data_IF_951618625939
#
_entry.id   IF_951618625939
#
_cell.length_a   1.000
_cell.length_b   1.000
_cell.length_c   1.000
_cell.angle_alpha   90.00
_cell.angle_beta   90.00
_cell.angle_gamma   90.00
#
_symmetry.space_group_name_H-M   'P 1'
#
loop_
_entity.id
_entity.type
_entity.pdbx_description
1 polymer ?
#
# COMPACT_ATOMS: atom_id res chain seq x y z
N UNK A 1 67.72 -30.62 41.14
CA UNK A 1 66.62 -30.26 41.26
C UNK A 1 66.03 -29.36 40.06
N UNK A 2 66.99 -28.47 39.39
CA UNK A 2 66.80 -27.70 38.38
C UNK A 2 66.73 -27.80 36.84
N UNK A 3 67.49 -29.42 36.71
CA UNK A 3 67.03 -30.19 35.29
C UNK A 3 65.76 -30.92 35.54
N UNK A 4 65.48 -31.47 36.48
CA UNK A 4 63.90 -31.96 36.56
C UNK A 4 62.88 -31.26 35.88
N UNK A 5 62.92 -29.97 36.57
CA UNK A 5 62.00 -28.87 36.24
C UNK A 5 61.88 -28.54 35.10
N UNK A 6 63.03 -28.93 34.34
CA UNK A 6 63.09 -27.97 32.58
C UNK A 6 62.60 -29.59 31.70
N UNK A 7 62.81 -30.53 32.37
CA UNK A 7 61.55 -31.47 31.91
C UNK A 7 60.23 -31.46 31.67
N UNK A 8 59.64 -31.65 33.14
CA UNK A 8 58.63 -31.13 33.34
C UNK A 8 57.64 -29.89 32.80
N UNK A 9 58.87 -29.17 32.48
CA UNK A 9 58.20 -27.76 31.36
C UNK A 9 58.18 -28.22 30.32
N UNK A 10 58.76 -28.87 29.91
CA UNK A 10 58.88 -29.13 28.09
C UNK A 10 57.98 -30.18 27.77
N UNK A 11 57.79 -31.19 28.83
CA UNK A 11 56.77 -32.25 28.66
C UNK A 11 55.23 -31.71 28.55
N UNK A 12 54.98 -30.72 29.65
CA UNK A 12 53.69 -30.04 29.51
C UNK A 12 53.34 -28.72 28.62
N UNK A 13 54.59 -28.36 27.49
CA UNK A 13 54.66 -27.71 26.95
C UNK A 13 54.08 -28.52 25.11
N UNK A 14 54.57 -29.94 25.36
CA UNK A 14 54.15 -30.91 24.35
C UNK A 14 52.84 -31.30 24.36
N UNK A 15 52.05 -31.41 25.61
CA UNK A 15 51.10 -31.71 25.87
C UNK A 15 49.51 -30.49 25.49
N UNK A 16 50.36 -28.94 25.89
CA UNK A 16 49.28 -28.21 25.13
C UNK A 16 48.75 -27.93 23.39
N UNK A 17 50.59 -28.89 22.86
CA UNK A 17 50.15 -28.83 21.59
C UNK A 17 49.14 -29.60 20.71
N UNK A 18 48.32 -30.25 21.52
CA UNK A 18 47.87 -31.36 20.94
C UNK A 18 46.28 -32.14 21.16
N UNK A 19 45.72 -30.28 21.33
CA UNK A 19 44.24 -30.60 21.37
C UNK A 19 43.70 -30.44 20.08
N UNK A 20 42.77 -30.69 19.49
CA UNK A 20 42.31 -30.65 17.99
C UNK A 20 41.09 -29.97 17.92
N UNK A 21 42.03 -29.24 17.05
CA UNK A 21 41.16 -27.47 16.91
C UNK A 21 40.16 -28.12 16.07
N UNK A 22 38.84 -28.41 16.21
CA UNK A 22 37.58 -28.87 16.25
C UNK A 22 37.37 -27.39 15.01
N UNK A 23 38.01 -27.54 13.79
CA UNK A 23 37.36 -26.82 13.10
C UNK A 23 35.81 -26.32 13.00
N UNK A 24 34.82 -25.52 13.95
CA UNK A 24 33.90 -25.31 13.38
C UNK A 24 33.29 -24.32 12.01
N UNK A 25 33.39 -25.83 11.17
CA UNK A 25 33.05 -25.33 9.78
C UNK A 25 31.05 -24.60 9.98
N UNK A 26 31.60 -23.02 10.44
CA UNK A 26 30.89 -22.66 10.26
C UNK A 26 30.07 -22.89 9.19
N UNK A 27 28.70 -23.52 8.65
CA UNK A 27 27.83 -23.63 7.89
C UNK A 27 27.45 -22.60 7.64
N UNK A 28 28.20 -21.65 7.07
CA UNK A 28 28.05 -20.36 5.90
C UNK A 28 26.82 -21.25 5.13
N UNK A 29 25.57 -21.16 5.02
CA UNK A 29 24.55 -20.93 4.22
C UNK A 29 25.23 -20.11 3.23
N UNK A 30 25.64 -21.15 2.20
CA UNK A 30 25.99 -19.89 1.52
C UNK A 30 24.41 -18.95 0.76
N UNK A 31 24.36 -17.91 0.57
CA UNK A 31 23.53 -16.89 0.06
C UNK A 31 22.40 -17.22 -0.53
N UNK A 32 21.18 -18.16 0.29
CA UNK A 32 20.39 -18.94 -1.12
C UNK A 32 20.22 -18.62 -2.15
N UNK A 33 20.86 -18.98 -3.16
CA UNK A 33 20.63 -18.22 -4.76
C UNK A 33 19.50 -18.23 -4.94
N UNK A 34 18.58 -17.39 -5.02
CA UNK A 34 17.35 -16.70 -5.01
C UNK A 34 16.38 -17.51 -6.43
N UNK A 35 15.55 -18.26 -6.38
CA UNK A 35 15.29 -19.42 -7.07
C UNK A 35 13.66 -18.70 -8.32
N UNK A 36 14.25 -19.47 -9.33
CA UNK A 36 13.02 -19.15 -10.46
C UNK A 36 11.98 -20.25 -10.16
N UNK A 37 11.10 -19.83 -10.01
CA UNK A 37 9.52 -20.69 -9.39
C UNK A 37 8.87 -20.52 -10.95
N UNK A 38 8.83 -19.44 -11.44
CA UNK A 38 7.68 -19.22 -12.85
C UNK A 38 8.82 -18.26 -13.92
N UNK A 39 8.15 -18.43 -14.83
CA UNK A 39 8.62 -17.42 -16.28
C UNK A 39 7.15 -17.02 -17.55
N UNK A 40 7.01 -15.76 -16.88
CA UNK A 40 5.61 -15.07 -17.95
C UNK A 40 5.87 -14.60 -18.79
N UNK A 41 6.17 -14.82 -19.84
CA UNK A 41 6.99 -14.04 -21.38
C UNK A 41 7.82 -13.59 -21.43
N UNK A 42 8.30 -12.05 -21.19
CA UNK A 42 9.15 -11.55 -20.68
C UNK A 42 10.40 -11.38 -19.05
N UNK A 43 8.83 -11.95 -18.52
CA UNK A 43 8.94 -11.52 -16.65
C UNK A 43 9.44 -13.09 -16.21
N UNK A 44 10.24 -12.55 -15.18
CA UNK A 44 10.69 -13.86 -14.23
C UNK A 44 9.96 -13.65 -12.87
N UNK A 45 9.07 -14.82 -12.00
CA UNK A 45 8.55 -14.80 -10.71
C UNK A 45 9.59 -15.54 -9.64
N UNK A 46 10.65 -14.84 -9.11
CA UNK A 46 11.28 -15.39 -8.14
C UNK A 46 10.60 -15.89 -6.51
N UNK A 47 11.52 -17.02 -6.41
CA UNK A 47 10.76 -17.01 -4.55
C UNK A 47 10.83 -16.58 -3.76
N UNK A 48 11.67 -15.53 -3.72
CA UNK A 48 11.48 -14.26 -3.04
C UNK A 48 10.24 -13.49 -2.89
N UNK A 49 9.83 -13.16 -4.24
CA UNK A 49 8.63 -12.28 -4.43
C UNK A 49 7.22 -13.17 -4.10
N UNK A 50 7.18 -14.40 -3.84
CA UNK A 50 6.12 -15.52 -3.13
C UNK A 50 6.21 -15.12 -2.17
N UNK A 51 7.70 -14.73 -0.99
CA UNK A 51 7.95 -14.78 -0.03
C UNK A 51 7.93 -13.59 0.93
N UNK A 52 7.42 -12.55 0.09
CA UNK A 52 7.34 -11.43 -0.15
C UNK A 52 5.74 -11.00 0.33
N UNK A 53 5.53 -11.75 -0.91
CA UNK A 53 3.91 -11.37 -0.91
C UNK A 53 3.33 -11.89 0.00
N UNK A 54 4.00 -13.37 0.72
CA UNK A 54 3.00 -13.81 1.45
C UNK A 54 3.50 -13.41 3.07
N UNK A 55 4.58 -12.77 2.80
CA UNK A 55 4.81 -12.15 4.43
C UNK A 55 4.02 -11.20 4.36
N UNK A 56 3.73 -10.12 3.64
CA UNK A 56 2.40 -8.90 3.58
C UNK A 56 1.31 -9.61 4.35
N UNK A 57 0.53 -10.71 3.24
CA UNK A 57 -0.78 -11.24 3.71
C UNK A 57 -0.59 -11.74 5.49
N UNK A 58 0.70 -12.29 5.79
CA UNK A 58 0.46 -12.61 7.14
C UNK A 58 0.52 -11.55 7.48
N UNK A 59 0.86 -10.27 7.99
CA UNK A 59 1.21 -9.24 8.13
C UNK A 59 -0.07 -8.74 8.26
N UNK A 60 -0.81 -8.64 7.61
CA UNK A 60 -2.09 -8.27 7.29
C UNK A 60 -3.20 -9.32 8.12
N UNK A 61 -3.13 -10.99 8.22
CA UNK A 61 -3.78 -11.74 8.55
C UNK A 61 -3.18 -12.76 9.56
N UNK A 62 -2.54 -12.30 11.11
CA UNK A 62 -1.85 -13.22 11.57
C UNK A 62 -2.16 -14.18 11.70
N UNK A 63 -3.57 -14.68 11.45
CA UNK A 63 -4.17 -16.27 11.37
C UNK A 63 -3.67 -17.07 10.11
N UNK A 64 -3.53 -16.83 9.08
CA UNK A 64 -2.71 -17.32 7.98
C UNK A 64 -1.76 -17.99 7.90
N UNK A 65 -1.57 -19.08 7.97
CA UNK A 65 -0.67 -20.28 7.13
C UNK A 65 0.44 -19.87 6.41
N UNK A 66 1.82 -19.38 5.95
CA UNK A 66 2.85 -19.24 5.35
C UNK A 66 2.98 -20.31 4.55
N UNK A 67 3.12 -21.54 5.13
CA UNK A 67 3.49 -22.52 5.18
C UNK A 67 2.74 -23.33 4.06
N UNK A 68 0.91 -23.24 4.13
CA UNK A 68 0.31 -24.06 3.63
C UNK A 68 0.62 -23.66 1.88
N UNK A 69 0.83 -25.24 1.23
CA UNK A 69 1.00 -25.11 -0.26
C UNK A 69 -0.27 -24.74 -1.06
N UNK A 70 -1.26 -24.81 -0.53
CA UNK A 70 -2.60 -24.29 -1.46
C UNK A 70 -2.66 -22.98 -1.41
N UNK A 71 -2.44 -21.99 -0.61
CA UNK A 71 -1.65 -20.46 -0.22
C UNK A 71 -0.70 -20.21 -1.20
N UNK A 72 0.64 -21.13 -1.09
CA UNK A 72 1.78 -20.58 -2.26
C UNK A 72 0.92 -20.48 -3.51
N UNK A 73 0.12 -21.58 -4.02
CA UNK A 73 0.01 -21.90 -5.22
C UNK A 73 -0.92 -20.65 -5.48
N UNK A 74 -1.56 -19.63 -4.98
CA UNK A 74 -2.80 -19.36 -5.03
C UNK A 74 -1.89 -17.84 -5.22
N UNK A 75 -1.19 -17.74 -4.20
CA UNK A 75 0.06 -16.31 -4.54
C UNK A 75 0.71 -16.56 -5.76
N UNK A 76 1.70 -17.67 -6.23
CA UNK A 76 2.28 -17.68 -7.49
C UNK A 76 0.87 -17.46 -8.59
N UNK A 77 -0.49 -18.33 -8.32
CA UNK A 77 -1.27 -17.98 -9.70
C UNK A 77 -1.51 -16.78 -9.80
N UNK A 78 -2.06 -16.06 -8.76
CA UNK A 78 -2.04 -14.38 -8.82
C UNK A 78 -0.72 -13.19 -9.34
N UNK A 79 0.12 -14.07 -9.14
CA UNK A 79 1.84 -13.11 -9.98
C UNK A 79 1.67 -13.34 -11.12
N UNK A 80 1.36 -15.06 -11.67
CA UNK A 80 1.18 -15.04 -13.03
C UNK A 80 0.43 -14.61 -14.05
N UNK A 81 -0.82 -14.50 -13.11
CA UNK A 81 -1.95 -13.82 -14.18
C UNK A 81 -1.97 -12.13 -13.98
N UNK A 82 -0.87 -11.55 -13.18
CA UNK A 82 -0.94 -10.23 -13.15
C UNK A 82 -0.04 -9.95 -13.90
N UNK A 83 1.32 -10.81 -13.98
CA UNK A 83 2.25 -10.94 -14.97
C UNK A 83 2.00 -11.24 -16.56
N UNK A 84 0.64 -12.12 -16.83
CA UNK A 84 -0.04 -12.34 -18.04
C UNK A 84 -0.40 -10.86 -18.72
N UNK A 85 -1.36 -10.42 -17.94
CA UNK A 85 -2.12 -8.93 -18.31
C UNK A 85 -1.15 -7.74 -18.53
N UNK A 86 0.00 -7.90 -17.77
CA UNK A 86 1.33 -6.95 -18.28
C UNK A 86 1.91 -7.37 -19.68
N UNK A 87 2.67 -8.75 -19.89
CA UNK A 87 2.40 -8.99 -21.09
C UNK A 87 1.84 -8.50 -21.97
N UNK A 88 0.51 -8.85 -21.63
CA UNK A 88 -0.76 -8.50 -22.88
C UNK A 88 -0.89 -7.25 -23.47
N UNK A 89 -0.59 -6.26 -22.43
CA UNK A 89 -0.55 -4.85 -22.41
C UNK A 89 0.43 -4.33 -23.44
N UNK A 90 1.67 -5.04 -23.05
CA UNK A 90 3.43 -4.69 -24.15
C UNK A 90 2.50 -5.14 -25.16
N UNK A 91 2.19 -6.35 -25.59
CA UNK A 91 1.52 -6.73 -27.06
C UNK A 91 0.44 -5.84 -27.69
N UNK A 92 -0.14 -5.35 -26.71
CA UNK A 92 -1.32 -4.61 -27.07
C UNK A 92 -0.67 -3.20 -27.40
N UNK A 93 0.19 -2.84 -27.43
CA UNK A 93 1.34 -2.08 -27.40
C UNK A 93 0.43 -0.27 -26.55
N UNK A 94 0.03 -0.77 -25.27
CA UNK A 94 -0.18 0.06 -24.42
C UNK A 94 0.91 0.61 -23.72
N UNK A 95 0.71 2.26 -23.73
CA UNK A 95 2.36 3.07 -23.62
C UNK A 95 1.85 3.49 -21.66
N UNK A 96 2.66 3.70 -21.65
CA UNK A 96 3.30 4.46 -19.66
C UNK A 96 4.27 5.38 -20.10
N UNK A 97 3.65 6.76 -20.11
CA UNK A 97 4.70 7.73 -19.76
C UNK A 97 5.36 7.90 -18.65
N UNK A 98 6.53 8.89 -18.96
CA UNK A 98 7.37 9.27 -17.45
C UNK A 98 6.64 9.71 -16.52
N UNK A 99 5.92 10.78 -17.08
CA UNK A 99 5.13 11.86 -16.01
C UNK A 99 4.48 10.57 -14.96
N UNK A 100 3.75 9.92 -15.74
CA UNK A 100 2.50 8.80 -14.97
C UNK A 100 3.49 8.35 -13.64
N UNK A 101 4.64 7.84 -14.07
CA UNK A 101 5.26 7.09 -13.13
C UNK A 101 5.96 8.03 -11.87
N UNK A 102 6.16 8.91 -12.13
CA UNK A 102 6.34 10.48 -11.70
C UNK A 102 5.91 10.56 -10.34
N UNK A 103 3.97 10.71 -11.18
CA UNK A 103 3.21 11.18 -10.18
C UNK A 103 3.09 10.31 -9.15
N UNK A 104 3.21 9.00 -9.64
CA UNK A 104 2.85 7.21 -8.59
C UNK A 104 4.08 7.57 -7.90
N UNK A 105 5.19 8.06 -7.92
CA UNK A 105 6.14 8.39 -6.89
C UNK A 105 6.41 9.13 -5.86
N UNK A 106 5.45 10.46 -6.26
CA UNK A 106 5.12 12.00 -5.35
C UNK A 106 4.21 11.46 -4.59
N UNK A 107 2.97 10.08 -4.94
CA UNK A 107 1.84 9.85 -4.34
C UNK A 107 2.49 9.01 -3.11
N UNK A 108 3.34 7.86 -3.98
CA UNK A 108 4.10 6.90 -2.84
C UNK A 108 5.13 7.49 -2.07
N UNK A 109 5.35 9.05 -2.07
CA UNK A 109 6.52 9.49 -1.04
C UNK A 109 5.15 10.51 0.14
N UNK A 110 4.05 10.77 -0.44
CA UNK A 110 3.05 11.46 0.54
C UNK A 110 2.62 10.53 1.25
N UNK A 111 2.56 9.33 0.53
CA UNK A 111 2.23 7.91 1.86
C UNK A 111 3.41 7.70 3.05
N UNK A 112 4.39 7.89 2.22
CA UNK A 112 5.34 7.35 3.43
C UNK A 112 5.72 8.40 4.12
N UNK A 113 5.89 9.53 4.01
CA UNK A 113 5.36 10.63 5.19
C UNK A 113 4.46 10.55 5.95
N UNK A 114 3.36 9.97 5.86
CA UNK A 114 2.22 9.66 6.65
C UNK A 114 2.15 9.06 7.57
N UNK A 115 2.76 7.33 6.79
CA UNK A 115 3.03 6.62 7.65
C UNK A 115 4.10 6.45 8.38
N UNK A 116 5.65 6.88 8.16
CA UNK A 116 6.71 6.92 8.60
C UNK A 116 6.91 8.45 9.41
N UNK A 117 6.52 9.63 8.86
CA UNK A 117 6.64 10.41 9.37
C UNK A 117 7.96 11.25 8.72
N UNK A 118 9.04 11.09 8.11
CA UNK A 118 9.68 11.61 7.76
C UNK A 118 10.43 10.85 6.63
N UNK A 119 10.70 11.22 5.31
CA UNK A 119 11.42 10.51 4.17
C UNK A 119 12.82 9.97 4.74
N UNK A 120 13.69 10.40 5.51
CA UNK A 120 14.73 10.23 6.38
C UNK A 120 14.65 8.98 6.93
N UNK A 121 13.59 8.71 7.82
CA UNK A 121 13.29 7.81 8.15
C UNK A 121 13.16 6.25 7.77
N UNK A 122 12.54 6.94 6.41
CA UNK A 122 12.48 5.80 5.11
C UNK A 122 13.24 5.07 4.68
N UNK A 123 14.73 6.33 4.46
CA UNK A 123 15.80 5.68 4.02
C UNK A 123 16.40 5.05 5.48
N UNK A 124 16.36 5.47 6.48
CA UNK A 124 16.83 4.75 7.82
C UNK A 124 16.07 2.83 8.03
N UNK A 125 15.04 3.23 7.76
CA UNK A 125 14.08 1.50 7.80
C UNK A 125 14.75 0.57 6.30
N UNK A 126 14.52 1.11 5.15
CA UNK A 126 14.74 0.72 3.91
C UNK A 126 16.43 0.33 4.11
N UNK A 127 17.54 1.18 4.50
CA UNK A 127 18.50 0.90 4.41
C UNK A 127 19.66 1.44 2.94
N UNK A 128 18.55 1.94 2.23
CA UNK A 128 19.09 2.66 0.92
C UNK A 128 18.39 4.31 1.24
N UNK A 129 19.01 4.63 0.12
CA UNK A 129 18.71 6.01 -0.29
C UNK A 129 17.19 6.15 -1.04
N UNK A 130 16.89 7.18 -0.95
CA UNK A 130 15.46 7.18 -1.40
C UNK A 130 15.49 7.54 -3.48
N UNK A 131 16.63 7.52 -4.00
CA UNK A 131 17.11 7.30 -5.32
C UNK A 131 16.87 5.39 -5.41
N UNK A 132 17.37 5.27 -4.75
CA UNK A 132 17.61 3.89 -5.38
C UNK A 132 16.03 3.44 -4.95
N UNK A 133 15.10 3.93 -4.01
CA UNK A 133 14.35 3.29 -3.92
C UNK A 133 13.19 3.52 -5.30
N UNK A 134 13.49 4.62 -5.53
CA UNK A 134 12.64 5.30 -6.45
C UNK A 134 13.24 4.67 -7.83
N UNK A 135 14.21 4.33 -8.21
CA UNK A 135 14.72 3.24 -9.13
C UNK A 135 14.02 2.17 -9.35
N UNK A 136 14.03 1.21 -8.34
CA UNK A 136 13.25 -0.06 -7.81
C UNK A 136 11.80 0.20 -8.12
N UNK A 137 10.87 1.27 -7.26
CA UNK A 137 9.98 1.13 -7.38
C UNK A 137 8.93 1.87 -8.73
N UNK A 138 10.06 2.67 -9.91
CA UNK A 138 9.54 2.65 -11.28
C UNK A 138 9.18 1.91 -11.96
N UNK A 139 10.08 0.18 -11.98
CA UNK A 139 9.35 -1.08 -12.70
C UNK A 139 8.57 -1.35 -11.97
N UNK A 140 7.87 -1.71 -10.98
CA UNK A 140 7.03 -1.96 -10.30
C UNK A 140 5.81 -0.86 -10.44
N UNK A 141 5.90 -0.05 -10.51
CA UNK A 141 5.34 1.12 -11.06
C UNK A 141 4.30 0.99 -12.54
N UNK A 142 5.64 0.71 -13.20
CA UNK A 142 5.02 0.80 -15.15
C UNK A 142 4.76 -0.05 -15.12
N UNK A 143 4.83 -1.47 -14.51
CA UNK A 143 3.85 -2.88 -14.81
C UNK A 143 2.58 -2.55 -14.13
N UNK A 144 2.21 -1.98 -12.70
CA UNK A 144 1.07 -1.77 -12.42
C UNK A 144 0.64 -0.98 -13.44
N UNK A 145 0.64 0.13 -13.91
CA UNK A 145 0.20 1.28 -15.03
C UNK A 145 -0.36 0.65 -16.09
N UNK A 146 0.89 -0.04 -16.48
CA UNK A 146 0.41 -1.11 -17.59
C UNK A 146 -1.00 -2.27 -17.76
N UNK A 147 -1.35 -2.40 -16.44
CA UNK A 147 -1.93 -3.42 -16.02
C UNK A 147 -3.65 -2.78 -16.03
N UNK A 148 -3.11 -1.46 -15.32
CA UNK A 148 -4.47 -0.92 -15.31
C UNK A 148 -5.12 -0.11 -16.21
N UNK A 149 -3.79 -0.17 -17.24
CA UNK A 149 -4.41 0.66 -18.60
C UNK A 149 -4.90 0.08 -19.50
N UNK A 150 -4.73 -1.59 -19.50
CA UNK A 150 -5.34 -2.46 -20.16
C UNK A 150 -6.70 -3.14 -19.41
N UNK A 151 -6.96 -2.56 -18.25
CA UNK A 151 -7.75 -2.67 -17.63
C UNK A 151 -9.02 -2.38 -18.18
N UNK A 152 -8.87 -1.07 -17.95
CA UNK A 152 -9.50 -0.14 -18.40
C UNK A 152 -10.05 0.09 -20.23
N UNK A 153 -9.04 -0.59 -20.82
CA UNK A 153 -8.80 -0.43 -22.27
C UNK A 153 -10.51 -1.25 -22.48
N UNK A 154 -10.32 -2.76 -21.64
CA UNK A 154 -11.12 -3.72 -21.51
C UNK A 154 -12.79 -3.51 -21.52
N UNK A 155 -12.63 -2.89 -20.40
CA UNK A 155 -13.82 -2.55 -19.22
C UNK A 155 -14.52 -1.15 -18.76
N UNK A 156 -13.65 -0.22 -19.39
CA UNK A 156 -14.12 0.74 -19.08
C UNK A 156 -15.18 1.62 -20.13
N UNK A 157 -15.45 0.60 -21.26
CA UNK A 157 -16.38 0.62 -22.17
C UNK A 157 -18.04 0.35 -21.83
N UNK A 158 -17.99 -0.41 -20.52
CA UNK A 158 -19.34 -1.05 -20.24
C UNK A 158 -20.44 -0.34 -19.91
N UNK A 159 -21.06 -0.15 -20.75
CA UNK A 159 -22.51 1.22 -20.74
C UNK A 159 -23.92 -0.13 -19.85
N UNK A 160 -24.30 0.62 -18.75
CA UNK A 160 -25.21 0.12 -17.77
C UNK A 160 -26.68 0.40 -18.06
N UNK A 161 -27.47 -0.48 -18.79
CA UNK A 161 -29.32 -0.38 -19.39
C UNK A 161 -29.54 0.38 -17.56
N UNK A 162 -30.78 1.38 -17.99
CA UNK A 162 -31.93 1.52 -16.54
C UNK A 162 -32.38 0.39 -16.31
N UNK A 163 -32.51 -0.45 -17.19
CA UNK A 163 -33.20 -1.93 -16.66
C UNK A 163 -32.19 -2.61 -15.68
N UNK A 164 -31.02 -3.28 -16.23
CA UNK A 164 -30.34 -3.45 -15.44
C UNK A 164 -30.18 -2.71 -13.50
N UNK A 165 -29.97 -1.22 -13.55
CA UNK A 165 -30.50 -0.41 -12.25
C UNK A 165 -31.17 -0.33 -11.98
N UNK A 166 -32.60 -1.31 -12.59
CA UNK A 166 -33.94 -1.24 -11.81
C UNK A 166 -33.54 -2.61 -11.11
N UNK A 167 -33.32 -3.80 -11.49
CA UNK A 167 -33.12 -5.19 -11.35
C UNK A 167 -32.06 -5.10 -10.36
N UNK A 168 -31.00 -4.92 -10.06
CA UNK A 168 -30.04 -4.28 -8.84
C UNK A 168 -30.56 -3.65 -7.93
N UNK A 169 -31.12 -2.97 -7.89
CA UNK A 169 -32.34 -1.93 -6.79
C UNK A 169 -32.98 -2.83 -6.26
N UNK A 170 -33.89 -3.80 -7.21
CA UNK A 170 -35.00 -4.33 -6.63
C UNK A 170 -34.63 -5.33 -5.77
N UNK A 171 -33.09 -6.39 -6.34
CA UNK A 171 -32.57 -7.01 -6.04
C UNK A 171 -32.01 -7.01 -4.26
N UNK A 172 -31.43 -5.62 -4.34
CA UNK A 172 -30.40 -4.88 -2.85
C UNK A 172 -31.20 -4.35 -2.24
N UNK A 173 -32.73 -3.88 -2.49
CA UNK A 173 -33.32 -2.80 -2.13
C UNK A 173 -33.02 -2.60 -0.16
N UNK A 174 -32.96 -4.00 0.45
CA UNK A 174 -33.02 -4.42 1.64
C UNK A 174 -31.30 -4.12 2.44
N UNK A 175 -30.62 -3.94 1.81
CA UNK A 175 -28.95 -3.65 1.74
C UNK A 175 -28.62 -2.48 1.58
N UNK A 176 -29.56 -1.90 0.69
CA UNK A 176 -28.86 -0.28 0.33
C UNK A 176 -29.05 0.49 1.56
N UNK A 177 -28.13 1.69 1.65
CA UNK A 177 -27.95 2.32 2.94
C UNK A 177 -29.16 3.52 3.30
N UNK A 178 -29.27 3.88 4.19
CA UNK A 178 -30.90 5.01 3.62
C UNK A 178 -29.83 6.25 3.70
N UNK A 179 -30.55 6.57 2.49
CA UNK A 179 -29.67 7.95 1.86
C UNK A 179 -30.70 9.05 2.95
N UNK A 180 -29.11 9.87 3.54
CA UNK A 180 -29.67 10.80 4.90
C UNK A 180 -30.31 11.66 4.12
N UNK A 181 -31.58 12.83 4.93
CA UNK A 181 -32.38 13.22 4.19
C UNK A 181 -31.98 14.46 3.84
N UNK A 182 -32.07 15.01 3.21
CA UNK A 182 -31.42 16.34 2.41
C UNK A 182 -32.89 17.41 2.71
N UNK A 183 -32.59 18.52 2.97
CA UNK A 183 -32.94 20.01 3.13
C UNK A 183 -32.62 21.10 2.61
N UNK A 184 -33.07 21.42 1.51
CA UNK A 184 -32.65 23.24 1.26
C UNK A 184 -33.22 24.07 2.30
N UNK A 185 -32.72 24.90 2.86
CA UNK A 185 -32.52 25.50 3.89
C UNK A 185 -31.64 27.01 3.24
N UNK A 186 -32.97 28.14 3.53
CA UNK A 186 -32.51 29.75 3.07
C UNK A 186 -32.74 29.99 4.40
N UNK A 187 -31.44 31.34 4.22
CA UNK A 187 -31.63 32.18 5.65
C UNK A 187 -31.49 33.98 4.98
N UNK A 188 -32.01 34.49 5.98
CA UNK A 188 -31.70 35.81 5.66
C UNK A 188 -30.84 36.24 7.18
N UNK A 189 -29.67 37.44 6.69
CA UNK A 189 -29.17 37.81 7.69
C UNK A 189 -28.68 39.63 7.68
N UNK A 190 -29.08 39.63 8.46
CA UNK A 190 -28.46 40.84 9.01
C UNK A 190 -27.81 41.69 10.32
N UNK A 191 -26.45 42.10 9.72
CA UNK A 191 -25.22 42.62 10.32
C UNK A 191 -26.06 43.91 11.19
N UNK A 192 -25.45 44.08 12.62
CA UNK A 192 -25.82 45.03 13.52
C UNK A 192 -24.99 45.75 14.04
N UNK A 193 -24.33 47.05 14.47
CA UNK A 193 -23.43 47.40 15.33
C UNK A 193 -23.91 47.09 16.79
N UNK A 194 -22.62 47.00 17.82
CA UNK A 194 -22.63 46.97 19.15
C UNK A 194 -23.34 47.45 19.62
N UNK A 195 -23.86 48.92 19.37
CA UNK A 195 -24.90 49.63 20.53
C UNK A 195 -26.60 48.79 20.63
N UNK A 196 -26.63 49.01 21.63
CA UNK A 196 -28.09 48.42 22.47
C UNK A 196 -29.15 48.84 21.24
N UNK A 197 -29.32 50.04 20.79
CA UNK A 197 -30.45 50.74 20.44
C UNK A 197 -30.23 49.66 19.24
N UNK A 198 -29.01 49.79 18.50
CA UNK A 198 -29.12 49.17 16.71
C UNK A 198 -29.14 47.85 17.21
N UNK A 199 -28.91 47.14 18.25
CA UNK A 199 -29.72 45.24 17.94
C UNK A 199 -30.90 45.41 18.35
N UNK A 200 -31.80 46.67 19.08
CA UNK A 200 -33.01 46.04 19.28
C UNK A 200 -33.77 46.67 18.39
N UNK A 201 -33.53 47.81 17.22
CA UNK A 201 -33.78 47.98 15.59
C UNK A 201 -33.87 47.10 14.88
N UNK A 202 -32.71 46.34 15.17
CA UNK A 202 -32.33 45.12 13.93
C UNK A 202 -33.11 44.14 14.28
N UNK A 203 -34.09 43.69 15.81
CA UNK A 203 -33.89 42.51 16.19
C UNK A 203 -35.91 42.34 15.61
N UNK A 204 -36.24 43.85 16.26
CA UNK A 204 -37.55 44.41 15.51
C UNK A 204 -38.08 44.09 13.85
N UNK A 205 -36.74 44.21 13.51
CA UNK A 205 -36.85 43.80 11.86
C UNK A 205 -36.86 42.82 11.65
N UNK A 206 -36.09 41.72 11.90
CA UNK A 206 -35.79 40.24 11.86
C UNK A 206 -37.40 40.22 12.52
N UNK A 207 -37.75 40.21 13.59
CA UNK A 207 -39.38 40.26 13.68
C UNK A 207 -40.15 40.02 13.01
N UNK A 208 -40.31 41.37 12.71
CA UNK A 208 -41.51 41.31 11.30
C UNK A 208 -40.95 41.22 9.97
N UNK A 209 -40.25 40.59 9.46
CA UNK A 209 -39.61 39.63 8.65
C UNK A 209 -40.02 38.55 8.41
N UNK A 210 -39.38 38.07 9.76
CA UNK A 210 -39.71 36.62 9.82
C UNK A 210 -41.86 36.32 10.00
N UNK A 211 -42.41 37.35 10.75
CA UNK A 211 -43.72 37.07 11.04
C UNK A 211 -44.54 37.50 9.42
N UNK A 212 -43.64 38.23 8.64
CA UNK A 212 -44.37 38.56 7.25
C UNK A 212 -44.28 37.25 6.47
N UNK A 213 -43.35 36.17 6.21
CA UNK A 213 -42.94 34.93 6.03
C UNK A 213 -43.90 33.96 6.28
N UNK A 214 -44.16 33.63 7.26
CA UNK A 214 -44.62 32.77 8.50
C UNK A 214 -46.22 33.30 7.62
N UNK A 215 -46.82 34.15 7.49
CA UNK A 215 -48.23 34.74 7.04
C UNK A 215 -47.93 34.18 5.43
N UNK A 216 -46.85 33.84 4.90
CA UNK A 216 -47.13 33.63 3.57
C UNK A 216 -46.52 34.44 2.76
N UNK A 217 -46.43 36.05 3.00
CA UNK A 217 -45.25 36.78 2.25
C UNK A 217 -43.65 35.99 1.73
N UNK A 218 -43.43 36.47 0.71
CA UNK A 218 -42.43 35.70 0.21
C UNK A 218 -41.30 35.52 0.80
N UNK A 219 -40.23 34.92 0.57
CA UNK A 219 -38.76 34.42 1.40
C UNK A 219 -37.78 35.46 0.88
#
# INVERSE_FOLDING_TARGET
>A
MKRYLIYIACLLFFIFCLSPVSSQLSNDQGMTLDKIVAIVGEEIIMQSDIDGRLAILKQQNPKIDVNDPALRQKVLDAAINEYLVVSKAIEDSIVVTEEEINEKWEEAKADFIQYYGSLKRVEDIYGMSLSRIQLEHRDIVRKQLLAQKLQYKIFGNVKISPKEVEEFYNLYKDSLGIIPLQMDLYHIVKYTSASAKAKEETYELAKKVRDSIVRGGLF
#
